data_IF_894530895902
#
_entry.id   IF_894530895902
#
_cell.length_a   1.000
_cell.length_b   1.000
_cell.length_c   1.000
_cell.angle_alpha   90.00
_cell.angle_beta   90.00
_cell.angle_gamma   90.00
#
_symmetry.space_group_name_H-M   'P 1'
#
loop_
_entity.id
_entity.type
_entity.pdbx_description
1 polymer ?
#
# COMPACT_ATOMS: atom_id res chain seq x y z
N UNK A 1 0.12 -12.54 15.06
CA UNK A 1 -1.37 -13.01 13.91
C UNK A 1 -2.24 -13.50 13.90
N UNK A 2 -1.84 -14.75 14.05
CA UNK A 2 -2.82 -15.43 14.12
C UNK A 2 -4.02 -15.49 15.72
N UNK A 3 -3.69 -15.48 16.92
CA UNK A 3 -4.35 -14.73 18.06
C UNK A 3 -5.42 -13.43 18.04
N UNK A 4 -4.27 -12.44 17.17
CA UNK A 4 -5.20 -11.50 17.02
C UNK A 4 -5.84 -11.71 15.72
N UNK A 5 -6.46 -12.32 14.59
CA UNK A 5 -7.29 -13.08 14.02
C UNK A 5 -8.34 -13.75 14.59
N UNK A 6 -7.91 -14.70 15.57
CA UNK A 6 -8.51 -15.75 16.11
C UNK A 6 -9.79 -14.54 17.13
N UNK A 7 -9.00 -13.74 17.68
CA UNK A 7 -9.70 -12.64 18.67
C UNK A 7 -10.95 -11.87 17.88
N UNK A 8 -10.43 -11.17 16.60
CA UNK A 8 -11.48 -10.49 15.57
C UNK A 8 -12.74 -11.45 15.44
N UNK A 9 -12.36 -12.75 15.16
CA UNK A 9 -13.81 -13.48 14.80
C UNK A 9 -14.01 -14.33 16.08
N UNK A 10 -13.56 -14.65 17.62
CA UNK A 10 -14.34 -14.53 18.59
C UNK A 10 -14.78 -14.23 19.47
N UNK A 11 -14.31 -12.34 19.44
CA UNK A 11 -14.66 -11.70 20.29
C UNK A 11 -15.68 -10.55 20.19
N UNK A 12 -16.51 -10.42 20.58
CA UNK A 12 -17.79 -9.00 19.93
C UNK A 12 -17.06 -7.52 20.19
N UNK A 13 -16.24 -7.88 21.91
CA UNK A 13 -15.43 -6.38 22.09
C UNK A 13 -14.53 -6.39 21.01
N UNK A 14 -13.63 -6.95 20.59
CA UNK A 14 -12.68 -7.16 19.75
C UNK A 14 -12.88 -6.37 18.37
N UNK A 15 -13.72 -7.43 17.98
CA UNK A 15 -14.75 -7.04 16.66
C UNK A 15 -15.06 -5.25 16.53
N UNK A 16 -15.67 -5.22 17.24
CA UNK A 16 -16.35 -3.88 17.27
C UNK A 16 -15.41 -2.27 17.55
N UNK A 17 -14.02 -2.85 18.58
CA UNK A 17 -12.82 -2.03 18.52
C UNK A 17 -12.14 -1.86 17.33
N UNK A 18 -12.15 -2.61 16.72
CA UNK A 18 -11.52 -3.05 15.08
C UNK A 18 -12.64 -2.41 14.22
N UNK A 19 -13.26 -2.38 14.35
CA UNK A 19 -14.35 -1.42 13.43
C UNK A 19 -15.01 -0.41 13.28
N UNK A 20 -14.86 0.24 14.81
CA UNK A 20 -14.95 1.26 14.96
C UNK A 20 -13.40 2.29 14.83
N UNK A 21 -12.37 1.83 14.88
CA UNK A 21 -11.44 2.33 14.16
C UNK A 21 -10.64 2.29 12.88
N UNK A 22 -11.28 1.06 11.98
CA UNK A 22 -10.87 1.34 10.84
C UNK A 22 -12.33 2.00 10.14
N UNK A 23 -13.58 2.32 10.51
CA UNK A 23 -14.54 3.01 10.50
C UNK A 23 -13.65 4.54 10.67
N UNK A 24 -13.08 5.39 11.05
CA UNK A 24 -12.51 6.36 10.81
C UNK A 24 -11.98 6.99 9.98
N UNK A 25 -11.49 5.75 9.10
CA UNK A 25 -10.92 6.04 7.58
C UNK A 25 -11.52 6.09 6.76
N UNK A 26 -13.03 6.71 6.90
CA UNK A 26 -14.16 6.55 6.21
C UNK A 26 -14.10 7.98 5.67
N UNK A 27 -13.58 9.25 6.04
CA UNK A 27 -13.61 10.41 6.00
C UNK A 27 -12.89 10.93 4.46
N UNK A 28 -13.61 11.92 3.82
CA UNK A 28 -13.18 12.13 2.74
C UNK A 28 -11.88 12.71 2.69
N UNK A 29 -10.84 12.24 2.17
CA UNK A 29 -9.58 12.99 1.77
C UNK A 29 -9.63 14.28 0.78
N UNK A 30 -9.25 15.31 1.72
CA UNK A 30 -9.57 16.51 0.87
C UNK A 30 -8.00 16.61 0.83
N UNK A 31 -7.63 17.11 -0.50
CA UNK A 31 -6.80 17.41 -1.29
C UNK A 31 -6.10 18.93 -0.69
N UNK A 32 -5.54 19.65 -0.88
CA UNK A 32 -5.37 21.18 -0.35
C UNK A 32 -4.37 22.01 -1.15
N UNK A 33 -4.00 22.41 -2.30
CA UNK A 33 -2.77 22.59 -2.82
C UNK A 33 -2.20 23.82 -2.30
N UNK A 34 -0.88 23.53 -1.58
CA UNK A 34 0.07 24.39 -0.48
C UNK A 34 0.13 25.40 -1.20
N UNK A 35 -0.33 26.50 -2.00
CA UNK A 35 -0.32 27.69 -2.78
C UNK A 35 -1.52 28.25 -2.91
N UNK A 36 -2.76 27.68 -1.98
CA UNK A 36 -3.65 28.60 -2.06
C UNK A 36 -4.00 29.77 -1.84
N UNK A 37 -2.39 30.45 -0.81
CA UNK A 37 -2.78 31.90 -0.50
C UNK A 37 -2.24 32.65 -1.30
N UNK A 38 -1.64 31.96 -2.35
CA UNK A 38 -1.22 32.86 -3.71
C UNK A 38 -2.08 33.48 -4.89
N UNK A 39 -3.53 32.20 -4.78
CA UNK A 39 -4.47 32.33 -5.77
C UNK A 39 -5.11 33.40 -5.03
N UNK A 40 -5.49 33.30 -3.90
CA UNK A 40 -6.22 34.40 -3.19
C UNK A 40 -6.03 36.09 -3.43
N UNK A 41 -4.78 36.18 -3.62
CA UNK A 41 -4.25 37.46 -3.84
C UNK A 41 -4.34 38.00 -4.98
N UNK A 42 -4.42 37.56 -6.42
CA UNK A 42 -4.35 38.21 -7.86
C UNK A 42 -5.31 38.70 -8.27
N UNK A 43 -5.11 39.63 -8.44
CA UNK A 43 -6.62 40.45 -9.17
C UNK A 43 -6.62 40.06 -10.70
N UNK A 44 -7.18 40.44 -11.51
CA UNK A 44 -7.51 40.14 -12.99
C UNK A 44 -6.51 39.75 -14.32
N UNK A 45 -5.70 39.24 -14.01
CA UNK A 45 -4.80 38.48 -14.96
C UNK A 45 -5.14 37.16 -15.53
N UNK A 46 -5.92 36.98 -16.42
CA UNK A 46 -5.83 35.55 -17.06
C UNK A 46 -4.22 34.73 -17.11
N UNK A 47 -4.37 33.95 -15.46
CA UNK A 47 -2.68 33.38 -15.39
C UNK A 47 -3.02 31.55 -16.07
N UNK A 48 -2.71 31.75 -17.25
CA UNK A 48 -2.69 30.73 -18.03
C UNK A 48 -1.87 29.66 -17.17
N UNK A 49 -1.36 29.85 -15.97
CA UNK A 49 -0.64 28.66 -15.60
C UNK A 49 -1.32 28.55 -14.00
N UNK A 50 -2.10 29.28 -13.62
CA UNK A 50 -2.90 29.06 -12.65
C UNK A 50 -4.37 27.77 -13.65
N UNK A 51 -4.23 28.13 -14.39
CA UNK A 51 -5.78 26.93 -14.90
C UNK A 51 -5.09 25.82 -15.21
N UNK A 52 -3.38 25.31 -15.79
CA UNK A 52 -3.00 24.13 -15.92
C UNK A 52 -2.76 23.72 -14.36
N UNK A 53 -2.45 24.59 -13.75
CA UNK A 53 -2.14 23.87 -12.18
C UNK A 53 -3.10 23.15 -11.99
N UNK A 54 -4.34 24.01 -11.72
CA UNK A 54 -5.75 23.78 -11.47
C UNK A 54 -6.08 22.28 -12.39
N UNK A 55 -5.82 22.29 -13.71
CA UNK A 55 -6.49 20.65 -14.35
C UNK A 55 -4.95 19.56 -13.68
N UNK A 56 -3.93 19.76 -13.70
CA UNK A 56 -3.06 18.93 -12.96
C UNK A 56 -3.57 18.64 -11.51
N UNK A 57 -3.98 19.45 -10.36
CA UNK A 57 -4.56 19.06 -9.07
C UNK A 57 -5.51 18.70 -9.72
N UNK A 58 -6.89 18.43 -10.87
CA UNK A 58 -7.78 17.99 -10.65
C UNK A 58 -7.34 16.31 -11.48
N UNK A 59 -6.68 16.41 -12.10
CA UNK A 59 -5.92 14.91 -12.57
C UNK A 59 -5.48 13.70 -11.27
N UNK A 60 -4.38 14.78 -10.59
CA UNK A 60 -4.63 14.17 -9.21
C UNK A 60 -5.67 13.43 -8.77
N UNK A 61 -6.58 14.71 -8.07
CA UNK A 61 -7.67 14.02 -7.29
C UNK A 61 -8.07 13.26 -8.00
N UNK A 62 -8.45 13.31 -9.27
CA UNK A 62 -9.44 12.11 -9.68
C UNK A 62 -8.61 10.72 -9.25
N UNK A 63 -7.55 10.71 -9.70
CA UNK A 63 -6.07 9.79 -9.58
C UNK A 63 -6.59 9.20 -8.33
N UNK A 64 -6.58 9.90 -7.35
CA UNK A 64 -6.38 9.59 -5.60
C UNK A 64 -8.01 9.11 -5.16
N UNK A 65 -8.96 9.46 -5.82
CA UNK A 65 -10.11 9.08 -5.76
C UNK A 65 -10.63 7.98 -6.62
N UNK A 66 -9.91 7.42 -7.64
CA UNK A 66 -9.84 6.19 -8.04
C UNK A 66 -9.14 5.25 -6.85
N UNK A 67 -8.04 5.69 -6.64
CA UNK A 67 -7.17 4.56 -5.51
C UNK A 67 -8.23 4.75 -4.34
N UNK A 68 -8.73 5.56 -3.47
CA UNK A 68 -9.01 5.91 -2.23
C UNK A 68 -10.57 5.78 -2.28
N UNK A 69 -11.02 4.29 -2.93
CA UNK A 69 -12.41 4.04 -2.47
C UNK A 69 -12.85 3.63 -1.06
N UNK A 70 -13.60 4.84 -0.57
CA UNK A 70 -13.53 4.28 1.13
C UNK A 70 -13.56 2.88 1.43
N UNK A 71 -13.93 1.85 0.52
CA UNK A 71 -14.21 0.37 0.64
C UNK A 71 -12.47 -0.05 1.31
N UNK A 72 -11.48 0.54 0.57
CA UNK A 72 -10.04 -0.18 0.12
C UNK A 72 -9.64 0.24 1.38
N UNK A 73 -9.40 1.73 2.11
CA UNK A 73 -9.07 2.21 3.35
C UNK A 73 -9.37 1.30 4.49
N UNK A 74 -11.22 1.11 4.33
CA UNK A 74 -11.61 0.37 5.58
C UNK A 74 -10.41 -0.69 6.01
N UNK A 75 -10.85 -1.53 4.48
CA UNK A 75 -10.63 -3.28 4.35
C UNK A 75 -8.38 -3.06 5.16
N UNK A 76 -7.66 -2.13 4.28
CA UNK A 76 -6.65 -2.35 4.61
C UNK A 76 -6.26 -1.43 6.12
N UNK A 77 -7.47 -0.46 6.54
CA UNK A 77 -7.25 -0.17 8.17
C UNK A 77 -7.28 -1.39 9.01
N UNK A 78 -8.27 -1.89 8.74
CA UNK A 78 -8.90 -2.98 9.48
C UNK A 78 -7.67 -4.61 8.97
N UNK A 79 -7.06 -4.78 8.67
CA UNK A 79 -6.08 -5.74 8.54
C UNK A 79 -4.83 -5.21 8.86
N UNK A 80 -4.48 -3.92 8.56
CA UNK A 80 -3.27 -3.26 9.20
C UNK A 80 -3.73 -3.64 11.13
N UNK A 81 -4.65 -3.58 11.68
CA UNK A 81 -5.31 -3.57 12.99
C UNK A 81 -5.41 -4.66 13.53
N UNK A 82 -5.76 -5.63 13.03
CA UNK A 82 -5.84 -7.47 12.88
C UNK A 82 -4.22 -8.11 13.05
N UNK A 83 -3.13 -7.32 11.84
CA UNK A 83 -1.93 -8.24 11.51
C UNK A 83 -1.01 -7.72 12.13
N UNK A 84 -1.36 -6.35 12.41
CA UNK A 84 -0.13 -5.72 12.55
C UNK A 84 0.59 -4.66 11.61
N UNK A 85 0.70 -5.48 10.12
CA UNK A 85 1.10 -5.06 9.00
C UNK A 85 0.56 -5.17 7.79
N UNK A 86 0.48 -4.77 6.87
CA UNK A 86 -0.38 -4.83 5.46
C UNK A 86 0.94 -4.30 4.60
N UNK A 87 0.91 -5.59 3.73
CA UNK A 87 1.71 -5.43 2.10
C UNK A 87 0.71 -5.40 1.15
N UNK A 88 1.22 -4.03 0.65
CA UNK A 88 0.58 -3.86 -1.02
C UNK A 88 1.92 -3.48 -2.44
N UNK A 89 0.84 -3.71 -3.24
CA UNK A 89 1.61 -3.57 -4.60
C UNK A 89 1.25 -2.70 -5.28
N UNK A 90 1.63 -2.04 -5.67
CA UNK A 90 0.98 -0.82 -6.67
C UNK A 90 1.25 -1.60 -7.81
N UNK A 91 0.00 -1.49 -8.75
CA UNK A 91 0.00 -1.87 -10.40
C UNK A 91 -0.55 -0.67 -11.15
N UNK A 92 0.19 -0.07 -12.13
CA UNK A 92 -0.17 1.00 -12.60
C UNK A 92 -0.40 0.71 -14.43
N UNK A 93 -1.24 1.10 -14.67
CA UNK A 93 -1.57 0.93 -16.07
C UNK A 93 -2.32 2.25 -16.72
N UNK A 94 -2.51 1.75 -18.23
CA UNK A 94 -2.94 3.47 -18.69
C UNK A 94 -4.33 3.74 -18.05
N UNK A 95 -5.16 2.81 -17.40
CA UNK A 95 -6.20 3.65 -16.42
C UNK A 95 -6.02 4.14 -15.47
N UNK A 96 -5.12 3.96 -15.03
CA UNK A 96 -4.20 5.09 -13.22
C UNK A 96 -3.60 4.17 -12.29
N UNK A 97 -3.69 4.02 -11.34
CA UNK A 97 -2.86 3.10 -10.28
C UNK A 97 -3.79 2.40 -9.39
N UNK A 98 -3.58 1.02 -9.58
CA UNK A 98 -4.73 -0.03 -8.12
C UNK A 98 -3.50 -0.54 -7.37
N UNK A 99 -3.85 -0.16 -6.36
CA UNK A 99 -3.42 -1.15 -4.29
C UNK A 99 -4.20 -2.13 -4.81
N UNK A 100 -3.37 -3.72 -4.59
CA UNK A 100 -3.23 -4.55 -4.62
C UNK A 100 -2.97 -5.10 -3.20
N UNK A 101 -3.55 -5.64 -2.22
CA UNK A 101 -3.34 -6.48 -0.99
C UNK A 101 -2.33 -8.00 -1.43
N UNK A 102 -1.54 -7.97 -0.89
CA UNK A 102 -0.52 -9.18 -0.74
C UNK A 102 -0.93 -9.58 0.81
N UNK A 103 -1.21 -11.34 0.61
CA UNK A 103 -1.22 -12.02 2.05
C UNK A 103 -0.21 -11.66 2.80
N UNK A 104 -0.10 -11.54 4.11
CA UNK A 104 0.78 -11.00 5.18
C UNK A 104 1.47 -12.67 5.51
N UNK A 105 0.56 -13.61 5.72
CA UNK A 105 1.47 -14.69 5.63
C UNK A 105 2.65 -15.13 4.86
N UNK A 106 2.56 -14.55 3.48
CA UNK A 106 4.06 -15.28 2.78
C UNK A 106 4.89 -13.52 2.52
N UNK A 107 4.65 -12.26 3.20
CA UNK A 107 5.35 -11.47 3.50
C UNK A 107 6.35 -11.29 4.38
N UNK A 108 7.30 -10.75 4.75
CA UNK A 108 8.22 -10.34 5.67
C UNK A 108 8.86 -8.87 4.99
N UNK A 109 8.74 -8.09 6.41
CA UNK A 109 9.66 -6.56 6.33
C UNK A 109 11.47 -6.97 5.80
N UNK A 110 11.84 -6.39 4.85
CA UNK A 110 12.86 -6.72 4.31
C UNK A 110 13.97 -5.70 4.97
N UNK A 111 13.66 -4.51 4.94
CA UNK A 111 14.92 -3.35 4.81
C UNK A 111 13.89 -2.59 5.34
N UNK A 112 14.65 -1.81 6.29
CA UNK A 112 13.80 0.26 6.57
C UNK A 112 14.44 1.01 5.45
N UNK A 113 13.50 2.11 4.75
CA UNK A 113 14.17 2.82 3.73
C UNK A 113 14.18 4.22 4.92
N UNK A 114 15.45 4.90 4.45
CA UNK A 114 15.76 6.11 5.01
C UNK A 114 14.10 7.38 5.19
N UNK A 115 13.30 7.48 4.24
CA UNK A 115 11.96 7.90 4.60
C UNK A 115 11.13 7.10 5.98
N UNK A 116 11.20 6.11 6.65
CA UNK A 116 10.21 5.44 7.77
C UNK A 116 9.22 4.57 6.88
N UNK A 117 9.56 4.38 5.04
CA UNK A 117 8.80 2.86 4.14
C UNK A 117 9.55 1.84 4.41
N UNK A 118 9.20 0.84 4.79
CA UNK A 118 9.47 -0.54 4.74
C UNK A 118 9.46 -1.48 3.35
N UNK A 119 10.82 -2.02 3.08
CA UNK A 119 11.21 -3.25 1.58
C UNK A 119 9.95 -4.27 2.71
N UNK A 120 9.75 -4.80 1.46
CA UNK A 120 9.43 -6.32 2.12
C UNK A 120 9.60 -7.18 1.06
N UNK A 121 9.91 -8.17 1.58
CA UNK A 121 9.87 -9.57 0.71
C UNK A 121 8.97 -11.02 0.71
N UNK A 122 8.83 -11.39 -0.62
CA UNK A 122 8.31 -12.69 -0.89
C UNK A 122 8.63 -13.98 -0.77
N UNK A 123 7.99 -14.66 -0.07
CA UNK A 123 8.45 -16.50 0.44
C UNK A 123 8.36 -16.62 -1.14
N UNK A 124 9.40 -17.14 -1.71
CA UNK A 124 8.98 -17.89 -2.96
C UNK A 124 8.35 -18.83 -3.10
N UNK A 125 9.08 -19.91 -2.46
CA UNK A 125 8.43 -21.05 -1.53
C UNK A 125 6.90 -21.21 -1.43
N UNK A 126 6.35 -20.39 -0.65
CA UNK A 126 4.91 -20.41 -0.61
C UNK A 126 4.14 -19.72 -2.05
N UNK A 127 4.66 -18.97 -2.89
CA UNK A 127 3.79 -18.86 -4.09
C UNK A 127 4.11 -20.12 -4.54
N UNK A 128 4.67 -21.33 -4.70
CA UNK A 128 4.33 -22.99 -5.08
C UNK A 128 2.82 -23.24 -5.75
N UNK A 129 1.62 -23.25 -4.44
CA UNK A 129 0.45 -23.11 -5.08
C UNK A 129 0.33 -22.78 -6.52
N UNK A 130 -0.29 -23.00 -7.90
CA UNK A 130 -1.19 -22.48 -8.75
C UNK A 130 -2.06 -21.59 -8.47
N UNK A 131 -3.04 -21.73 -7.48
CA UNK A 131 -4.20 -21.17 -6.82
C UNK A 131 -3.25 -19.36 -6.13
N UNK A 132 -2.63 -19.65 -5.52
CA UNK A 132 -2.03 -18.25 -5.09
C UNK A 132 -0.76 -17.84 -6.10
N UNK A 133 -0.18 -18.62 -6.67
CA UNK A 133 0.76 -17.89 -8.29
C UNK A 133 -0.38 -17.30 -8.87
N UNK A 134 -1.39 -17.28 -9.31
CA UNK A 134 -2.86 -17.12 -10.24
C UNK A 134 -3.43 -15.68 -9.30
N UNK A 135 -3.43 -15.81 -8.10
CA UNK A 135 -3.93 -14.23 -7.81
C UNK A 135 -2.56 -13.25 -7.16
N UNK A 136 -2.06 -13.51 -7.83
CA UNK A 136 -0.62 -12.65 -7.54
C UNK A 136 -0.55 -11.60 -8.73
N UNK A 137 -0.55 -10.33 -8.52
CA UNK A 137 -0.25 -9.36 -9.67
C UNK A 137 1.15 -9.92 -10.51
N UNK A 138 0.97 -9.47 -11.71
CA UNK A 138 2.10 -10.31 -12.63
C UNK A 138 3.35 -9.72 -12.45
N UNK A 139 3.91 -8.53 -11.94
CA UNK A 139 5.52 -8.25 -11.41
C UNK A 139 5.73 -9.98 -10.69
N UNK A 140 4.84 -9.81 -9.71
CA UNK A 140 5.09 -10.74 -8.40
C UNK A 140 4.96 -12.60 -9.32
N UNK A 141 4.55 -12.52 -10.33
CA UNK A 141 4.48 -14.07 -11.22
C UNK A 141 5.71 -13.53 -12.08
N UNK A 142 6.02 -12.87 -12.10
CA UNK A 142 7.56 -12.57 -13.41
C UNK A 142 8.66 -12.63 -11.99
N UNK A 143 8.46 -12.54 -10.86
CA UNK A 143 9.61 -12.49 -9.42
C UNK A 143 9.56 -13.57 -9.38
N UNK A 144 7.93 -14.74 -9.46
CA UNK A 144 8.45 -16.43 -9.14
C UNK A 144 8.84 -16.58 -10.48
N UNK A 145 9.04 -16.33 -11.39
CA UNK A 145 9.64 -16.96 -12.70
C UNK A 145 11.25 -16.88 -12.80
N UNK A 146 11.12 -15.61 -12.35
CA UNK A 146 12.82 -15.65 -12.48
C UNK A 146 13.66 -16.16 -11.18
N UNK A 147 12.66 -16.48 -9.96
CA UNK A 147 13.62 -17.13 -8.97
C UNK A 147 13.36 -18.76 -9.33
N UNK A 148 12.16 -18.92 -9.99
CA UNK A 148 11.88 -20.56 -10.22
C UNK A 148 13.70 -20.76 -11.67
N UNK A 149 13.93 -19.94 -12.40
CA UNK A 149 14.79 -19.98 -13.36
C UNK A 149 16.18 -19.75 -12.90
N UNK A 150 16.53 -19.63 -11.75
CA UNK A 150 17.77 -19.16 -10.86
C UNK A 150 18.12 -17.83 -10.83
N UNK A 151 17.37 -16.38 -11.72
CA UNK A 151 17.74 -15.73 -12.75
C UNK A 151 17.98 -14.27 -11.45
N UNK A 152 17.53 -14.93 -10.64
CA UNK A 152 17.71 -13.50 -9.13
C UNK A 152 19.00 -13.25 -8.48
N UNK A 153 19.39 -12.39 -8.67
CA UNK A 153 20.99 -12.01 -7.99
C UNK A 153 21.03 -12.00 -6.60
N UNK A 154 21.69 -12.79 -5.57
CA UNK A 154 21.70 -12.97 -4.39
C UNK A 154 21.46 -11.95 -3.35
N UNK A 155 21.88 -10.56 -3.65
CA UNK A 155 21.44 -9.22 -3.51
C UNK A 155 19.29 -8.71 -3.41
N UNK A 156 19.34 -9.58 -4.50
CA UNK A 156 17.88 -9.75 -5.12
C UNK A 156 16.67 -10.64 -3.61
N UNK A 157 17.75 -11.01 -3.08
CA UNK A 157 16.99 -11.79 -1.35
C UNK A 157 17.32 -11.35 -0.56
N UNK A 158 16.17 -11.17 0.62
CA UNK A 158 16.53 -10.62 2.09
C UNK A 158 16.79 -12.37 3.23
N UNK A 159 16.54 -12.89 2.50
CA UNK A 159 16.75 -14.23 3.35
C UNK A 159 16.67 -15.52 1.82
N UNK A 160 16.87 -16.76 2.79
CA UNK A 160 16.86 -17.93 1.42
C UNK A 160 15.31 -17.93 1.17
N UNK A 161 14.63 -17.90 0.13
CA UNK A 161 13.45 -17.82 -0.92
C UNK A 161 12.52 -16.10 -0.29
N UNK A 162 13.54 -15.58 -0.13
CA UNK A 162 12.35 -14.16 0.24
C UNK A 162 13.07 -13.34 -0.80
N UNK A 163 12.62 -13.58 -1.91
CA UNK A 163 12.65 -12.62 -2.94
C UNK A 163 12.52 -10.87 -2.31
N UNK A 164 13.09 -9.71 -2.59
CA UNK A 164 12.93 -7.85 -2.91
C UNK A 164 11.71 -8.07 -3.78
N UNK A 165 10.82 -6.99 -3.30
CA UNK A 165 9.90 -6.82 -4.21
C UNK A 165 10.57 -5.10 -4.32
N UNK A 166 10.36 -5.07 -5.50
CA UNK A 166 11.16 -3.43 -6.19
C UNK A 166 10.15 -2.15 -5.02
N UNK A 167 10.93 -1.49 -4.97
CA UNK A 167 10.51 -0.13 -3.76
C UNK A 167 9.42 1.20 -4.76
N UNK A 168 9.51 0.79 -6.14
CA UNK A 168 8.36 1.56 -7.18
C UNK A 168 7.40 1.04 -6.61
N UNK A 169 6.70 -0.54 -6.63
CA UNK A 169 5.58 -1.56 -7.19
C UNK A 169 5.14 -1.64 -5.00
N UNK A 170 6.54 -1.61 -4.50
CA UNK A 170 5.71 -1.90 -2.70
C UNK A 170 5.51 -0.99 -1.83
N UNK A 171 4.75 -0.96 -0.88
CA UNK A 171 4.07 -0.59 0.36
C UNK A 171 3.73 -1.60 1.29
N UNK A 172 4.71 -1.19 1.91
CA UNK A 172 4.36 -1.80 3.46
C UNK A 172 3.95 -0.84 4.48
N UNK A 173 2.98 -1.06 4.94
CA UNK A 173 1.96 0.10 6.14
C UNK A 173 2.54 -1.18 7.87
N UNK A 174 3.19 -0.54 8.62
CA UNK A 174 3.47 -1.49 9.40
C UNK A 174 3.03 -0.57 11.13
N UNK A 175 2.47 -1.00 12.17
CA UNK A 175 2.04 -0.23 13.18
C UNK A 175 3.21 -0.21 13.75
N UNK A 176 3.97 -0.67 14.28
CA UNK A 176 5.42 -0.37 14.45
C UNK A 176 6.36 0.78 14.14
N UNK A 177 5.54 1.62 12.90
CA UNK A 177 5.95 2.79 12.53
C UNK A 177 5.51 4.03 13.24
N UNK A 178 4.11 3.38 14.07
CA UNK A 178 3.72 4.60 14.62
C UNK A 178 4.13 4.75 16.24
N UNK A 179 5.23 3.70 16.60
CA UNK A 179 5.37 3.33 18.22
C UNK A 179 6.57 3.68 17.53
N UNK A 180 7.37 5.40 17.93
CA UNK A 180 8.64 5.55 17.44
C UNK A 180 9.59 4.80 18.12
N UNK A 181 10.61 4.37 17.46
CA UNK A 181 12.22 4.28 17.52
C UNK A 181 12.73 4.96 18.20
N UNK A 182 12.92 5.09 19.28
CA UNK A 182 13.93 5.92 19.62
C UNK A 182 14.96 5.43 19.30
#
# INVERSE_FOLDING_TARGET
QEVSLWLYYNSGIYYRLINNFSGMNRYDMYLFPSTISKFAKGGKKKNTNADKLLKEYLDIAQSVEKISHKSNFRTIGTNLMITGEVFLYKIEDNSGVIIREIPSNICKISKVINDGLYKYSINMSKLGTEALYNMMPKGIQQLYDKHKAGSIPPEGYSENNYAIVDDKEAVCLSMNQFIGTK
#
